data_IF_574629385230
#
_entry.id   IF_574629385230
#
_cell.length_a   1.000
_cell.length_b   1.000
_cell.length_c   1.000
_cell.angle_alpha   90.00
_cell.angle_beta   90.00
_cell.angle_gamma   90.00
#
_symmetry.space_group_name_H-M   'P 1'
#
loop_
_entity.id
_entity.type
_entity.pdbx_description
1 polymer ?
#
# COMPACT_ATOMS: atom_id res chain seq x y z
N UNK A 1 -11.41 5.10 -4.86
CA UNK A 1 -11.27 3.33 -3.67
C UNK A 1 -9.64 3.43 -3.27
N UNK A 2 -9.38 3.93 -2.29
CA UNK A 2 -7.93 3.79 -2.26
C UNK A 2 -7.66 2.06 -0.83
N UNK A 3 -6.63 1.36 -1.15
CA UNK A 3 -6.17 0.21 -0.54
C UNK A 3 -5.94 0.68 1.06
N UNK A 4 -6.64 -0.45 2.09
CA UNK A 4 -6.73 0.01 3.34
C UNK A 4 -5.35 -1.51 3.86
N UNK A 5 -4.64 -1.24 5.23
CA UNK A 5 -3.47 -2.08 5.29
C UNK A 5 -3.86 -3.43 5.07
N UNK A 6 -2.84 -4.04 4.50
CA UNK A 6 -2.62 -5.45 4.44
C UNK A 6 -3.14 -5.97 2.75
N UNK A 7 -3.75 -5.00 1.91
CA UNK A 7 -4.72 -5.10 0.91
C UNK A 7 -3.56 -5.49 -0.09
N UNK A 8 -3.34 -5.97 -1.30
CA UNK A 8 -2.65 -6.17 -2.55
C UNK A 8 -2.33 -4.88 -3.62
N UNK A 9 -1.09 -4.63 -3.48
CA UNK A 9 -1.31 -3.47 -4.46
C UNK A 9 0.37 -3.28 -5.37
N UNK A 10 0.24 -2.66 -6.09
CA UNK A 10 1.30 -1.96 -7.06
C UNK A 10 2.36 -1.48 -6.83
N UNK A 11 4.15 -1.47 -6.68
CA UNK A 11 4.66 -0.80 -6.02
C UNK A 11 5.15 0.48 -7.03
N UNK A 12 5.01 1.33 -6.71
CA UNK A 12 4.89 2.70 -7.43
C UNK A 12 3.64 2.98 -8.06
N UNK A 13 2.54 2.03 -7.47
CA UNK A 13 1.25 2.99 -8.08
C UNK A 13 0.67 3.43 -6.33
N UNK A 14 -0.02 4.79 -6.46
CA UNK A 14 -0.37 5.36 -5.21
C UNK A 14 -1.67 4.77 -4.80
N UNK A 15 -1.88 3.39 -5.01
CA UNK A 15 -2.93 2.39 -4.66
C UNK A 15 -3.61 3.03 -3.01
N UNK A 16 -2.57 2.98 -1.95
CA UNK A 16 -2.75 2.51 -0.47
C UNK A 16 -3.57 3.87 -0.25
N UNK A 17 -4.34 3.42 0.69
CA UNK A 17 -4.91 5.02 1.31
C UNK A 17 -3.81 5.75 2.57
N UNK A 18 -4.49 7.34 2.40
CA UNK A 18 -3.27 7.92 3.40
C UNK A 18 -2.98 7.35 4.31
N UNK A 19 -2.02 7.53 4.55
CA UNK A 19 -0.70 6.77 5.99
C UNK A 19 -0.38 5.34 5.50
N UNK A 20 -0.36 4.91 4.25
CA UNK A 20 -0.01 3.48 3.72
C UNK A 20 0.90 3.53 2.68
N UNK A 21 1.71 2.86 2.77
CA UNK A 21 2.46 2.82 1.51
C UNK A 21 2.70 1.35 0.61
N UNK A 22 2.81 1.20 -0.31
CA UNK A 22 2.72 -0.07 -0.91
C UNK A 22 3.77 -0.60 -0.37
N UNK A 23 4.27 -1.71 -0.07
CA UNK A 23 5.24 -2.61 0.38
C UNK A 23 5.91 -3.28 -0.66
N UNK A 24 7.03 -2.71 -1.21
CA UNK A 24 7.82 -3.25 -2.42
C UNK A 24 8.10 -4.86 -2.37
N UNK A 25 8.39 -5.37 -1.21
CA UNK A 25 9.03 -6.79 -0.99
C UNK A 25 7.72 -7.85 -0.79
N UNK A 26 6.20 -6.99 -0.11
CA UNK A 26 5.54 -8.19 -0.28
C UNK A 26 3.95 -7.65 -1.19
N UNK A 27 4.17 -6.42 -1.52
CA UNK A 27 3.37 -6.20 -2.90
C UNK A 27 1.80 -6.02 -2.11
N UNK A 28 1.52 -5.62 -0.73
CA UNK A 28 0.66 -5.27 -0.23
C UNK A 28 1.00 -3.73 0.56
N UNK A 29 -0.17 -3.27 1.00
CA UNK A 29 -0.29 -1.43 1.90
C UNK A 29 0.22 -1.48 3.12
N UNK A 30 0.99 -1.31 3.40
CA UNK A 30 1.25 -1.19 5.00
C UNK A 30 1.54 0.18 5.05
N UNK A 31 1.67 0.16 7.15
CA UNK A 31 1.97 1.75 6.90
C UNK A 31 3.52 2.42 7.14
N UNK A 32 3.20 3.97 6.44
CA UNK A 32 4.26 4.27 6.12
C UNK A 32 5.06 5.11 7.71
N UNK A 33 5.79 4.32 7.68
CA UNK A 33 6.12 4.18 9.30
C UNK A 33 6.82 5.33 8.77
#
# INVERSE_FOLDING_TARGET
>A
ECKGFGKSCVPGKNECCSGLTCSNKHKWCKVLL
#
